data_IF_844496630244
#
_entry.id   IF_844496630244
#
_cell.length_a   1.000
_cell.length_b   1.000
_cell.length_c   1.000
_cell.angle_alpha   90.00
_cell.angle_beta   90.00
_cell.angle_gamma   90.00
#
_symmetry.space_group_name_H-M   'P 1'
#
loop_
_entity.id
_entity.type
_entity.pdbx_description
1 polymer ?
#
# COMPACT_ATOMS: atom_id res chain seq x y z
N UNK A 1 22.87 -0.93 -26.09
CA UNK A 1 22.81 -2.46 -25.97
C UNK A 1 21.01 -2.38 -25.65
N UNK A 2 19.92 -2.97 -27.27
CA UNK A 2 19.07 -2.88 -27.00
C UNK A 2 18.60 -3.42 -25.69
N UNK A 3 17.76 -3.00 -24.64
CA UNK A 3 16.53 -3.45 -23.64
C UNK A 3 15.24 -4.39 -24.47
N UNK A 4 15.82 -5.37 -24.38
CA UNK A 4 14.99 -6.49 -24.92
C UNK A 4 14.18 -7.12 -23.17
N UNK A 5 12.94 -6.56 -22.68
CA UNK A 5 12.86 -6.78 -21.43
C UNK A 5 11.25 -6.33 -21.13
N UNK A 6 9.99 -6.82 -20.89
CA UNK A 6 8.56 -7.48 -21.32
C UNK A 6 8.02 -6.12 -20.64
N UNK A 7 7.26 -5.53 -21.73
CA UNK A 7 6.08 -4.81 -21.20
C UNK A 7 5.24 -5.07 -20.01
N UNK A 8 5.26 -3.90 -18.62
CA UNK A 8 4.67 -4.28 -17.90
C UNK A 8 5.57 -3.08 -16.90
N UNK A 9 4.28 -2.18 -16.33
CA UNK A 9 4.63 -1.26 -14.85
C UNK A 9 5.48 -0.38 -14.59
N UNK A 10 6.50 -0.19 -15.61
CA UNK A 10 7.50 0.12 -15.33
C UNK A 10 7.60 1.86 -14.41
N UNK A 11 6.51 2.03 -14.15
CA UNK A 11 6.19 3.54 -13.34
C UNK A 11 6.17 3.36 -12.09
N UNK A 12 6.18 2.11 -11.64
CA UNK A 12 5.75 1.72 -9.98
C UNK A 12 7.21 1.84 -9.52
N UNK A 13 8.16 0.92 -10.48
CA UNK A 13 9.61 1.04 -9.97
C UNK A 13 10.37 2.11 -10.27
N UNK A 14 10.19 2.57 -11.05
CA UNK A 14 11.04 3.97 -11.19
C UNK A 14 11.58 5.27 -10.03
N UNK A 15 10.59 5.61 -9.26
CA UNK A 15 10.68 5.83 -8.05
C UNK A 15 10.65 4.85 -6.80
N UNK A 16 10.57 3.93 -6.96
CA UNK A 16 11.32 2.69 -5.71
C UNK A 16 12.84 2.02 -6.38
N UNK A 17 13.21 2.86 -7.51
CA UNK A 17 14.64 2.47 -7.51
C UNK A 17 15.77 3.41 -7.37
N UNK A 18 16.43 3.27 -6.11
CA UNK A 18 17.24 4.22 -5.37
C UNK A 18 18.57 4.44 -6.49
N UNK A 19 19.40 3.09 -6.80
CA UNK A 19 20.74 2.82 -7.63
C UNK A 19 20.87 3.16 -8.79
N UNK A 20 19.56 3.49 -9.18
CA UNK A 20 19.17 3.61 -10.78
C UNK A 20 19.94 2.31 -11.35
N UNK A 21 20.27 1.25 -10.73
CA UNK A 21 20.36 -0.14 -11.40
C UNK A 21 19.09 -0.85 -12.28
N UNK A 22 19.24 -1.55 -12.76
CA UNK A 22 18.24 -1.97 -14.15
C UNK A 22 17.19 -3.28 -13.03
N UNK A 23 17.64 -3.34 -11.70
CA UNK A 23 16.79 -4.42 -10.79
C UNK A 23 15.78 -3.37 -9.99
N UNK A 24 14.47 -4.04 -9.35
CA UNK A 24 14.54 -3.05 -7.90
C UNK A 24 15.61 -3.32 -7.13
N UNK A 25 15.43 -2.33 -6.50
CA UNK A 25 16.07 -2.22 -4.36
C UNK A 25 15.27 -3.48 -4.09
N UNK A 26 15.70 -4.78 -3.59
CA UNK A 26 15.33 -5.64 -2.66
C UNK A 26 15.48 -5.10 -1.19
N UNK A 27 16.10 -4.06 -1.40
CA UNK A 27 15.92 -3.42 0.72
C UNK A 27 14.40 -2.46 0.48
N UNK A 28 13.75 -1.59 -0.70
CA UNK A 28 12.55 -1.30 -0.46
C UNK A 28 11.68 -1.81 -0.90
N UNK A 29 10.83 -1.69 0.35
CA UNK A 29 9.54 -2.31 0.25
C UNK A 29 8.32 -1.20 -0.71
N UNK A 30 7.48 -1.68 -1.00
CA UNK A 30 6.87 -0.91 -1.91
C UNK A 30 4.63 -1.47 -1.84
N UNK A 31 4.46 -0.05 -1.55
CA UNK A 31 2.96 -0.71 -1.65
C UNK A 31 2.19 0.11 -2.82
N UNK A 32 1.68 -1.20 -3.81
CA UNK A 32 0.99 -1.29 -4.94
C UNK A 32 -0.12 -2.10 -4.70
N UNK A 33 -1.22 -2.33 -5.78
CA UNK A 33 -2.25 -2.62 -5.73
C UNK A 33 -2.50 -4.35 -5.21
N UNK A 34 -1.43 -4.87 -5.89
CA UNK A 34 -1.67 -6.37 -5.07
C UNK A 34 -1.01 -6.65 -4.19
N UNK A 35 0.02 -6.22 -3.71
CA UNK A 35 0.78 -6.39 -2.43
C UNK A 35 -0.35 -5.48 -1.00
N UNK A 36 -1.27 -4.56 -1.74
CA UNK A 36 -2.35 -3.78 -0.76
C UNK A 36 -3.42 -4.59 -0.42
N UNK A 37 -3.71 -5.14 -1.65
CA UNK A 37 -4.96 -6.40 -1.54
C UNK A 37 -4.47 -8.06 -0.88
N UNK A 38 -3.41 -8.23 -1.43
CA UNK A 38 -3.11 -9.30 -0.55
C UNK A 38 -2.54 -8.92 0.79
N UNK A 39 -2.03 -8.25 1.39
CA UNK A 39 -1.39 -7.66 2.80
C UNK A 39 -3.17 -8.22 3.44
N UNK A 40 -4.17 -7.51 3.08
CA UNK A 40 -5.69 -6.87 3.28
C UNK A 40 -6.38 -8.26 3.55
N UNK A 41 -6.09 -9.25 2.66
CA UNK A 41 -6.32 -10.95 2.94
C UNK A 41 -5.40 -11.38 3.85
N UNK A 42 -4.15 -11.12 4.10
CA UNK A 42 -3.45 -12.14 4.90
C UNK A 42 -3.30 -11.50 6.34
N UNK A 43 -3.82 -9.86 6.24
CA UNK A 43 -4.31 -9.57 7.99
C UNK A 43 -5.55 -10.30 8.56
N UNK A 44 -6.71 -10.38 7.63
CA UNK A 44 -7.68 -11.43 7.67
C UNK A 44 -7.11 -12.68 8.14
N UNK A 45 -6.60 -13.42 7.47
CA UNK A 45 -6.03 -14.89 7.76
C UNK A 45 -5.31 -15.04 9.10
N UNK A 46 -4.57 -13.85 9.41
CA UNK A 46 -3.90 -14.11 10.68
C UNK A 46 -5.01 -13.71 11.77
N UNK A 47 -5.72 -12.26 11.76
CA UNK A 47 -6.92 -12.76 12.77
C UNK A 47 -7.72 -13.65 13.20
N UNK A 48 -7.78 -14.18 12.14
CA UNK A 48 -8.82 -15.20 12.36
C UNK A 48 -7.94 -16.93 12.35
N UNK A 49 -7.06 -17.27 12.52
CA UNK A 49 -6.21 -18.05 12.23
C UNK A 49 -5.07 -18.17 12.43
N UNK A 50 -4.63 -17.15 13.41
CA UNK A 50 -3.28 -17.26 13.96
C UNK A 50 -3.13 -18.50 15.08
N UNK A 51 -4.05 -18.37 15.96
CA UNK A 51 -4.64 -19.69 16.95
C UNK A 51 -4.18 -20.79 16.04
N UNK A 52 -4.64 -21.15 15.16
CA UNK A 52 -4.67 -22.56 14.77
C UNK A 52 -3.58 -22.78 14.26
N UNK A 53 -2.42 -21.87 13.41
CA UNK A 53 -1.35 -21.87 13.10
C UNK A 53 -0.64 -22.54 13.80
N UNK A 54 -0.77 -21.60 15.27
CA UNK A 54 0.35 -21.64 16.46
C UNK A 54 0.25 -23.06 16.77
N UNK A 55 -0.87 -23.56 17.08
CA UNK A 55 -1.05 -25.73 17.10
C UNK A 55 0.07 -26.41 16.27
N UNK A 56 0.28 -25.90 15.15
CA UNK A 56 1.04 -26.62 14.10
C UNK A 56 2.09 -25.91 14.46
N UNK A 57 2.80 -24.89 13.87
CA UNK A 57 3.93 -24.18 14.45
C UNK A 57 4.21 -22.93 14.45
N UNK A 58 4.30 -22.10 15.90
CA UNK A 58 4.02 -20.53 15.76
C UNK A 58 4.73 -19.57 14.85
N UNK A 59 5.85 -20.26 14.14
CA UNK A 59 6.50 -19.32 13.35
C UNK A 59 6.05 -19.11 12.40
N UNK A 60 4.46 -19.80 11.77
CA UNK A 60 3.72 -19.51 10.61
C UNK A 60 3.08 -17.95 11.04
N UNK A 61 2.51 -17.71 12.50
CA UNK A 61 1.75 -16.69 12.89
C UNK A 61 3.25 -15.39 12.87
N UNK A 62 4.07 -15.56 13.57
CA UNK A 62 5.28 -14.81 13.87
C UNK A 62 5.44 -14.31 12.69
N UNK A 63 5.65 -14.99 11.40
CA UNK A 63 6.31 -14.63 10.31
C UNK A 63 5.14 -13.78 9.53
N UNK A 64 4.07 -14.09 9.47
CA UNK A 64 3.23 -13.79 9.02
C UNK A 64 2.65 -12.78 9.49
N UNK A 65 2.37 -12.31 10.63
CA UNK A 65 2.35 -10.44 11.38
C UNK A 65 3.87 -9.76 10.58
N UNK A 66 5.10 -10.61 11.45
CA UNK A 66 6.43 -9.61 10.97
C UNK A 66 6.37 -9.21 9.73
N UNK A 67 5.91 -10.09 8.49
CA UNK A 67 6.02 -9.59 6.74
C UNK A 67 5.01 -8.38 6.51
N UNK A 68 3.76 -8.61 7.25
CA UNK A 68 3.17 -7.58 7.17
C UNK A 68 3.22 -6.53 7.83
N UNK A 69 3.94 -6.37 9.02
CA UNK A 69 4.59 -5.02 9.92
C UNK A 69 5.65 -4.65 8.47
N UNK A 70 6.47 -4.98 8.21
CA UNK A 70 7.99 -4.51 7.62
C UNK A 70 7.60 -4.33 6.26
N UNK A 71 6.34 -4.96 5.25
CA UNK A 71 6.03 -4.65 4.08
C UNK A 71 4.92 -3.55 3.65
N UNK A 72 4.42 -3.40 4.73
CA UNK A 72 2.80 -2.99 4.55
C UNK A 72 2.66 -1.48 5.67
N UNK A 73 2.44 -1.81 6.90
CA UNK A 73 2.01 -1.09 8.16
C UNK A 73 3.47 0.40 8.34
N UNK A 74 5.35 -0.48 8.41
CA UNK A 74 5.93 0.32 8.43
C UNK A 74 6.28 1.15 7.20
N UNK A 75 6.36 0.41 6.25
CA UNK A 75 6.29 1.53 4.94
C UNK A 75 5.50 2.48 4.64
N UNK A 76 4.04 2.30 5.32
CA UNK A 76 3.23 2.78 4.95
C UNK A 76 3.44 4.63 5.80
N UNK A 77 3.74 4.46 7.01
CA UNK A 77 4.19 4.99 7.81
C UNK A 77 4.85 6.04 7.91
N UNK A 78 6.03 5.49 7.36
CA UNK A 78 7.41 5.53 6.87
C UNK A 78 8.54 6.35 5.92
N UNK A 79 7.49 5.94 4.68
CA UNK A 79 8.00 5.70 3.39
C UNK A 79 6.23 7.03 2.97
N UNK A 80 6.83 8.22 2.61
CA UNK A 80 5.91 9.52 2.22
C UNK A 80 5.93 9.54 0.77
N UNK A 81 7.29 8.38 -0.18
CA UNK A 81 7.43 8.76 -1.70
C UNK A 81 6.47 7.98 -2.20
N UNK A 82 5.89 7.31 -1.76
CA UNK A 82 4.85 6.34 -3.42
C UNK A 82 3.90 7.74 -3.58
N UNK A 83 4.31 7.21 -5.04
CA UNK A 83 3.51 8.64 -5.64
C UNK A 83 2.10 8.44 -5.76
N UNK A 84 1.21 7.36 -5.28
CA UNK A 84 -0.16 7.33 -5.36
C UNK A 84 -0.54 7.76 -3.74
N UNK A 85 -0.20 8.77 -3.20
CA UNK A 85 -0.39 9.06 -1.74
C UNK A 85 -0.32 10.51 -1.84
N UNK A 86 0.52 10.82 -3.32
CA UNK A 86 -0.12 12.32 -3.34
C UNK A 86 0.63 13.26 -2.36
N UNK A 87 1.59 13.08 -1.21
CA UNK A 87 2.28 14.17 -0.40
C UNK A 87 2.43 15.33 -1.20
N UNK A 88 2.97 15.61 -2.37
CA UNK A 88 3.42 16.53 -2.99
C UNK A 88 2.82 16.97 -4.13
N UNK A 89 1.26 16.81 -4.10
CA UNK A 89 0.36 17.17 -4.46
C UNK A 89 0.23 18.80 -5.00
N UNK A 90 0.04 19.10 -6.63
CA UNK A 90 0.44 20.27 -7.17
C UNK A 90 -0.86 20.36 -7.79
N UNK A 91 -1.86 21.76 -8.16
CA UNK A 91 -2.78 21.67 -9.40
C UNK A 91 -2.29 21.33 -10.37
N UNK A 92 -2.82 20.47 -11.28
CA UNK A 92 -2.43 19.95 -12.05
C UNK A 92 -2.20 18.50 -12.12
N UNK A 93 -1.76 17.98 -10.89
CA UNK A 93 -1.49 16.62 -10.83
C UNK A 93 -2.60 15.51 -10.99
N UNK A 94 -2.56 14.57 -11.73
CA UNK A 94 -3.71 13.23 -11.65
C UNK A 94 -3.21 12.84 -9.95
N UNK A 95 -4.61 12.70 -9.09
CA UNK A 95 -4.95 12.01 -8.30
C UNK A 95 -5.92 10.59 -8.64
N UNK A 96 -5.31 9.53 -8.56
CA UNK A 96 -5.82 8.40 -9.52
C UNK A 96 -5.89 7.21 -8.45
N UNK A 97 -6.55 6.29 -8.92
CA UNK A 97 -7.47 5.17 -7.96
C UNK A 97 -6.69 4.67 -7.39
N UNK A 98 -5.10 3.95 -7.18
CA UNK A 98 -4.46 3.54 -6.71
C UNK A 98 -4.21 4.55 -5.14
N UNK A 99 -4.43 5.63 -4.60
CA UNK A 99 -5.06 6.26 -3.95
C UNK A 99 -5.98 5.67 -3.39
N UNK A 100 -7.42 5.90 -3.06
CA UNK A 100 -8.30 5.36 -2.56
C UNK A 100 -7.97 3.28 -2.21
N UNK A 101 -7.40 2.97 -3.37
CA UNK A 101 -7.44 1.41 -3.28
C UNK A 101 -6.17 1.34 -2.23
N UNK A 102 -5.02 1.58 -2.06
CA UNK A 102 -3.85 1.27 -1.15
C UNK A 102 -4.47 1.79 -0.17
N UNK A 103 -5.05 2.89 0.39
CA UNK A 103 -5.40 3.50 1.74
C UNK A 103 -6.31 2.23 2.41
N UNK A 104 -7.28 1.73 1.81
CA UNK A 104 -8.10 0.79 2.06
C UNK A 104 -7.87 -0.16 2.39
N UNK A 105 -6.64 -1.03 1.34
CA UNK A 105 -6.13 -2.29 1.96
C UNK A 105 -5.36 -1.93 2.92
N UNK A 106 -4.47 -0.96 3.02
CA UNK A 106 -3.18 -0.70 3.97
C UNK A 106 -4.34 -0.56 5.61
N UNK A 107 -5.65 0.33 5.66
CA UNK A 107 -6.00 0.40 6.89
C UNK A 107 -6.67 -1.01 6.88
N UNK A 108 -7.10 -1.28 6.44
CA UNK A 108 -7.56 -2.78 6.73
C UNK A 108 -6.65 -3.80 7.80
N UNK A 109 -5.19 -3.24 7.36
CA UNK A 109 -4.35 -4.07 8.02
C UNK A 109 -4.17 -3.55 9.64
N UNK A 110 -3.86 -2.21 9.33
CA UNK A 110 -4.13 -1.46 10.57
C UNK A 110 -4.93 -2.39 11.89
N UNK A 111 -6.26 -1.79 11.01
CA UNK A 111 -7.37 -2.13 12.09
C UNK A 111 -7.04 -3.46 12.76
N UNK A 112 -6.54 -4.54 12.17
CA UNK A 112 -6.39 -5.93 12.68
C UNK A 112 -5.02 -6.20 13.37
N UNK A 113 -3.92 -5.59 13.41
CA UNK A 113 -2.99 -5.77 13.66
C UNK A 113 -2.55 -5.25 14.54
N UNK A 114 -2.38 -3.42 14.27
CA UNK A 114 -1.69 -2.79 15.14
C UNK A 114 -2.74 -2.67 16.70
N UNK A 115 -2.02 -2.93 17.49
CA UNK A 115 -2.36 -2.51 19.24
C UNK A 115 -1.92 -1.17 19.69
N UNK A 116 -1.12 -0.40 19.59
CA UNK A 116 -1.26 1.01 19.95
C UNK A 116 -2.10 1.67 19.38
N UNK A 117 -3.30 2.36 20.04
CA UNK A 117 -4.25 2.76 19.50
C UNK A 117 -3.66 4.52 19.07
N UNK A 118 -2.63 5.10 19.66
CA UNK A 118 -1.64 6.27 18.58
C UNK A 118 -1.22 6.41 17.39
N UNK A 119 -0.78 5.50 17.28
CA UNK A 119 -0.28 4.41 15.97
C UNK A 119 -1.56 4.60 14.95
N UNK A 120 -3.02 3.43 15.42
CA UNK A 120 -3.52 3.62 14.38
C UNK A 120 -4.63 4.78 14.02
N UNK A 121 -4.37 5.64 15.13
CA UNK A 121 -4.88 7.26 14.71
C UNK A 121 -3.98 7.64 13.84
N UNK A 122 -3.33 7.57 14.19
CA UNK A 122 -1.89 8.29 12.99
C UNK A 122 -2.22 8.28 11.78
N UNK A 123 -2.08 7.04 11.54
CA UNK A 123 -2.35 5.83 9.91
C UNK A 123 -3.82 6.63 9.61
N UNK A 124 -5.13 6.35 10.43
CA UNK A 124 -6.30 6.59 10.32
C UNK A 124 -6.30 8.40 9.31
N UNK A 125 -5.64 9.02 10.45
CA UNK A 125 -5.74 10.65 9.67
C UNK A 125 -4.80 10.50 8.73
N UNK A 126 -3.44 9.88 8.20
CA UNK A 126 -2.70 10.21 7.55
C UNK A 126 -3.47 9.91 5.98
N UNK A 127 -4.33 8.79 6.12
CA UNK A 127 -5.07 8.14 5.48
C UNK A 127 -6.44 9.14 4.92
N UNK A 128 -6.84 9.38 6.07
CA UNK A 128 -8.08 10.83 5.73
C UNK A 128 -7.17 11.96 4.55
N UNK A 129 -6.08 12.18 5.00
CA UNK A 129 -5.48 13.41 4.38
C UNK A 129 -5.33 12.75 2.98
N UNK A 130 -4.82 11.82 2.40
CA UNK A 130 -4.70 11.55 1.26
C UNK A 130 -5.88 11.11 0.55
N UNK A 131 -7.16 10.24 0.73
CA UNK A 131 -8.35 10.58 0.35
C UNK A 131 -8.70 11.70 0.27
N UNK A 132 -9.05 12.38 0.70
CA UNK A 132 -9.35 13.76 0.76
C UNK A 132 -8.75 14.43 -0.47
N UNK A 133 -7.56 14.22 -0.99
CA UNK A 133 -6.72 14.59 -2.21
C UNK A 133 -7.33 14.04 -3.22
N UNK A 134 -7.71 12.84 -3.31
CA UNK A 134 -8.53 11.89 -4.72
C UNK A 134 -10.19 12.74 -4.51
N UNK A 135 -10.75 13.03 -3.51
CA UNK A 135 -12.01 13.46 -3.68
C UNK A 135 -11.74 14.81 -4.16
N UNK A 136 -11.01 15.49 -3.64
CA UNK A 136 -10.98 16.55 -4.24
C UNK A 136 -10.33 16.85 -6.04
N UNK A 137 -10.27 15.82 -6.51
CA UNK A 137 -9.61 15.38 -8.01
C UNK A 137 -10.85 15.21 -8.66
N UNK A 138 -11.72 14.83 -7.88
CA UNK A 138 -12.91 13.74 -8.57
C UNK A 138 -13.69 14.74 -9.10
N UNK A 139 -14.12 14.66 -10.17
CA UNK A 139 -15.38 15.75 -10.15
C UNK A 139 -16.50 15.75 -9.50
N UNK A 140 -17.93 17.01 -9.47
CA UNK A 140 -18.57 17.24 -8.80
C UNK A 140 -19.64 16.40 -9.15
N UNK A 141 -19.75 15.65 -10.01
CA UNK A 141 -21.09 14.54 -10.64
C UNK A 141 -20.76 12.96 -10.21
N UNK A 142 -19.30 12.69 -9.55
CA UNK A 142 -18.72 11.55 -8.79
C UNK A 142 -17.98 10.70 -10.22
N UNK A 143 -17.98 10.99 -10.97
CA UNK A 143 -17.26 10.46 -12.47
C UNK A 143 -15.97 10.06 -12.06
N UNK A 144 -15.69 8.98 -11.97
CA UNK A 144 -14.16 8.60 -11.79
C UNK A 144 -13.30 8.52 -13.46
N UNK A 145 -12.36 9.30 -13.92
CA UNK A 145 -11.92 9.51 -15.05
C UNK A 145 -11.90 8.04 -15.91
N UNK A 146 -11.10 6.83 -15.07
CA UNK A 146 -10.35 5.66 -15.34
C UNK A 146 -12.04 4.73 -15.79
N UNK A 147 -13.14 5.39 -15.64
CA UNK A 147 -14.63 4.12 -16.13
C UNK A 147 -14.67 3.35 -15.53
N UNK A 148 -15.65 2.13 -15.51
CA UNK A 148 -16.33 1.68 -14.69
C UNK A 148 -15.71 0.08 -14.49
N UNK A 149 -14.33 -0.22 -15.61
CA UNK A 149 -14.10 -1.51 -15.73
C UNK A 149 -12.87 -2.23 -15.09
N UNK A 150 -12.98 -1.76 -13.75
CA UNK A 150 -11.41 -2.08 -12.94
C UNK A 150 -11.81 -3.29 -11.77
#
# INVERSE_FOLDING_TARGET
MRNVFLGGNWHIWEGAQLSHRSLPDNQKQVIDLISGDLSSLLSWVYYFLHTEFDKVNPIISERLHQELQERILDPFTNDHTFWWMAFDYRPGNLVNNWNPWCNFNVLQCFFLLENDPDKLAAAVYDSMILVDKFINYTHSDGVCEKGPSK
#
